data_IF_097720631634
#
_entry.id   IF_097720631634
#
_cell.length_a   1.000
_cell.length_b   1.000
_cell.length_c   1.000
_cell.angle_alpha   90.00
_cell.angle_beta   90.00
_cell.angle_gamma   90.00
#
_symmetry.space_group_name_H-M   'P 1'
#
loop_
_entity.id
_entity.type
_entity.pdbx_description
1 polymer ?
#
# COMPACT_ATOMS: atom_id res chain seq x y z
N UNK A 1 21.65 -35.41 -49.60
CA UNK A 1 20.57 -35.68 -48.74
C UNK A 1 21.19 -35.46 -47.18
N UNK A 2 22.17 -36.12 -47.16
CA UNK A 2 22.89 -36.44 -46.09
C UNK A 2 23.48 -34.79 -45.31
N UNK A 3 23.59 -34.03 -45.86
CA UNK A 3 23.77 -32.46 -45.64
C UNK A 3 22.32 -31.66 -44.92
N UNK A 4 20.91 -32.12 -45.66
CA UNK A 4 19.83 -31.15 -45.11
C UNK A 4 19.11 -32.02 -43.52
N UNK A 5 19.67 -33.43 -43.45
CA UNK A 5 19.68 -33.99 -41.81
C UNK A 5 19.90 -33.69 -40.24
N UNK A 6 21.92 -33.15 -41.15
CA UNK A 6 22.55 -33.03 -40.31
C UNK A 6 22.08 -31.24 -40.02
N UNK A 7 21.47 -30.68 -40.58
CA UNK A 7 21.17 -29.00 -40.34
C UNK A 7 19.74 -29.23 -39.18
N UNK A 8 19.04 -30.23 -39.95
CA UNK A 8 17.61 -30.37 -38.54
C UNK A 8 18.08 -30.50 -37.55
N UNK A 9 19.15 -31.69 -37.44
CA UNK A 9 19.74 -32.20 -36.20
C UNK A 9 20.03 -30.68 -35.01
N UNK A 10 21.14 -30.06 -36.14
CA UNK A 10 21.89 -28.91 -35.27
C UNK A 10 20.79 -27.95 -34.63
N UNK A 11 19.69 -27.85 -35.79
CA UNK A 11 18.59 -26.74 -35.83
C UNK A 11 17.91 -27.50 -34.62
N UNK A 12 17.21 -28.25 -34.34
CA UNK A 12 16.75 -28.93 -32.89
C UNK A 12 17.54 -29.26 -31.94
N UNK A 13 18.67 -29.35 -32.02
CA UNK A 13 19.45 -29.54 -30.54
C UNK A 13 19.75 -27.40 -30.10
N UNK A 14 20.16 -27.05 -30.99
CA UNK A 14 20.32 -25.35 -30.73
C UNK A 14 19.13 -24.49 -30.40
N UNK A 15 17.65 -24.87 -30.48
CA UNK A 15 16.45 -24.13 -30.81
C UNK A 15 16.50 -23.96 -29.36
N UNK A 16 16.13 -25.03 -28.01
CA UNK A 16 16.09 -24.74 -27.08
C UNK A 16 16.90 -23.96 -25.88
N UNK A 17 18.37 -24.11 -26.34
CA UNK A 17 19.32 -23.07 -26.02
C UNK A 17 19.01 -21.75 -26.56
N UNK A 18 19.22 -21.23 -27.82
CA UNK A 18 18.42 -20.16 -28.40
C UNK A 18 16.88 -19.70 -27.75
N UNK A 19 16.23 -20.40 -27.59
CA UNK A 19 15.18 -19.94 -26.73
C UNK A 19 15.39 -19.52 -25.71
N UNK A 20 15.75 -19.97 -24.39
CA UNK A 20 15.94 -20.18 -23.41
C UNK A 20 17.11 -18.62 -23.26
N UNK A 21 18.21 -18.75 -23.88
CA UNK A 21 18.97 -16.99 -23.74
C UNK A 21 18.09 -16.10 -24.14
N UNK A 22 17.38 -16.19 -25.29
CA UNK A 22 16.50 -15.23 -25.54
C UNK A 22 14.99 -15.03 -24.25
N UNK A 23 14.73 -15.67 -24.11
CA UNK A 23 13.98 -15.53 -23.04
C UNK A 23 14.63 -15.17 -21.35
N UNK A 24 15.69 -15.23 -21.28
CA UNK A 24 16.65 -14.51 -20.40
C UNK A 24 17.56 -13.65 -20.58
N UNK A 25 17.59 -13.21 -21.96
CA UNK A 25 17.78 -11.49 -22.37
C UNK A 25 16.34 -10.44 -21.95
N UNK A 26 15.33 -11.12 -22.44
CA UNK A 26 13.94 -10.38 -22.87
C UNK A 26 13.13 -10.57 -21.58
N UNK A 27 13.52 -11.59 -20.66
CA UNK A 27 12.51 -11.99 -19.84
C UNK A 27 12.61 -11.08 -18.59
N UNK A 28 13.25 -10.22 -18.86
CA UNK A 28 13.06 -9.21 -17.12
C UNK A 28 12.12 -8.35 -17.06
N UNK A 29 10.71 -8.67 -17.04
CA UNK A 29 9.61 -8.31 -16.52
C UNK A 29 10.15 -6.88 -15.78
N UNK A 30 10.76 -6.20 -16.20
CA UNK A 30 10.05 -4.66 -15.76
C UNK A 30 8.89 -4.23 -15.97
N UNK A 31 8.36 -4.25 -15.01
CA UNK A 31 6.78 -3.86 -14.45
C UNK A 31 7.76 -3.05 -13.15
N UNK A 32 7.64 -1.62 -14.01
CA UNK A 32 7.99 -0.69 -12.73
C UNK A 32 6.63 -0.06 -12.50
N UNK A 33 6.58 -0.05 -10.91
CA UNK A 33 5.18 0.29 -10.52
C UNK A 33 5.54 1.57 -10.55
N UNK A 34 4.56 2.29 -10.53
CA UNK A 34 4.58 3.75 -10.90
C UNK A 34 4.57 4.61 -9.16
N UNK A 35 5.41 6.03 -9.25
CA UNK A 35 5.33 6.66 -8.10
C UNK A 35 4.30 7.60 -8.66
N UNK A 36 3.18 7.52 -7.45
CA UNK A 36 1.91 8.50 -7.47
C UNK A 36 2.76 9.86 -6.74
N UNK A 37 2.28 11.15 -7.66
CA UNK A 37 2.74 12.21 -6.92
C UNK A 37 4.15 12.71 -6.85
N UNK A 38 5.29 12.32 -7.25
CA UNK A 38 6.39 12.46 -7.31
C UNK A 38 6.95 13.92 -7.66
N UNK A 39 6.08 14.40 -8.93
CA UNK A 39 6.28 15.98 -9.86
C UNK A 39 4.92 16.21 -9.65
N UNK A 40 3.75 15.78 -9.37
CA UNK A 40 2.23 16.54 -9.05
C UNK A 40 2.23 16.61 -8.01
N UNK A 41 1.45 18.35 -7.94
CA UNK A 41 0.73 18.83 -7.08
C UNK A 41 -0.41 18.29 -6.60
N UNK A 42 -0.68 17.40 -5.49
CA UNK A 42 -1.89 16.79 -4.87
C UNK A 42 -2.98 17.63 -5.34
N UNK A 43 -4.20 17.13 -5.91
CA UNK A 43 -4.81 18.08 -6.71
C UNK A 43 -5.89 18.90 -5.79
N UNK A 44 -6.20 17.97 -4.25
CA UNK A 44 -6.79 18.40 -2.63
C UNK A 44 -5.92 19.33 -1.90
N UNK A 45 -4.86 18.87 -2.16
CA UNK A 45 -4.42 19.99 -0.83
C UNK A 45 -3.98 21.45 -1.32
N UNK A 46 -4.59 21.99 -0.06
CA UNK A 46 -4.44 23.62 -0.37
C UNK A 46 -3.36 24.08 0.21
N UNK A 47 -2.25 24.73 -0.97
CA UNK A 47 -0.78 25.01 -0.45
C UNK A 47 -0.76 26.08 0.41
N UNK A 48 -1.52 26.30 1.26
CA UNK A 48 -1.12 27.11 2.32
C UNK A 48 -0.41 26.34 3.67
N UNK A 49 -0.47 24.77 3.47
CA UNK A 49 -0.75 24.10 4.59
C UNK A 49 0.50 22.97 4.41
N UNK A 50 1.33 23.09 3.32
CA UNK A 50 2.09 21.72 2.48
C UNK A 50 3.07 21.67 3.37
N UNK A 51 3.14 21.89 5.77
CA UNK A 51 4.19 20.95 5.53
C UNK A 51 3.92 19.71 5.51
N UNK A 52 3.91 18.81 5.09
CA UNK A 52 3.77 16.78 5.23
C UNK A 52 4.65 16.90 6.46
N UNK A 53 5.32 17.28 6.88
CA UNK A 53 6.13 17.00 7.96
C UNK A 53 5.88 17.76 9.23
N UNK A 54 4.59 17.97 8.95
CA UNK A 54 4.00 18.92 10.39
C UNK A 54 2.43 17.91 11.35
N UNK A 55 2.25 17.13 10.63
CA UNK A 55 1.17 16.04 11.24
C UNK A 55 1.41 15.29 12.12
N UNK A 56 1.23 15.86 13.84
CA UNK A 56 1.85 15.01 14.73
C UNK A 56 0.52 13.68 14.57
N UNK A 57 0.40 12.78 14.70
CA UNK A 57 -0.46 11.72 15.42
C UNK A 57 0.40 10.56 16.70
N UNK A 58 -0.72 10.10 17.26
CA UNK A 58 -0.30 9.60 18.85
C UNK A 58 -0.21 8.12 19.25
N UNK A 59 0.24 7.97 20.04
CA UNK A 59 0.33 6.46 19.95
C UNK A 59 -0.64 6.21 21.10
N UNK A 60 -0.71 4.71 21.53
CA UNK A 60 -2.06 4.27 22.53
C UNK A 60 -1.60 5.07 24.00
N UNK A 61 0.13 5.20 24.34
CA UNK A 61 0.48 5.69 25.41
C UNK A 61 0.31 7.16 25.14
N UNK A 62 -0.19 7.98 24.48
CA UNK A 62 -0.36 8.93 24.48
C UNK A 62 1.08 9.82 23.58
N UNK A 63 1.66 9.57 23.44
CA UNK A 63 3.34 10.07 22.94
C UNK A 63 2.91 10.78 21.64
N UNK A 64 3.41 11.66 21.25
CA UNK A 64 3.27 12.34 19.93
C UNK A 64 4.86 12.06 19.16
N UNK A 65 4.40 11.97 17.74
CA UNK A 65 5.72 11.48 16.75
C UNK A 65 4.82 12.06 15.86
N UNK A 66 6.03 12.28 14.79
CA UNK A 66 5.95 12.97 13.27
C UNK A 66 5.20 11.97 12.59
N UNK A 67 4.32 12.04 11.32
CA UNK A 67 3.52 10.77 10.53
C UNK A 67 4.48 10.13 10.19
N UNK A 68 5.90 10.64 9.26
CA UNK A 68 6.07 10.08 8.33
C UNK A 68 7.47 9.79 8.62
N UNK A 69 8.09 10.11 10.02
CA UNK A 69 9.51 9.99 10.76
C UNK A 69 9.63 8.81 11.73
N UNK A 70 8.37 8.00 11.51
CA UNK A 70 8.26 7.11 12.62
C UNK A 70 8.38 5.53 12.33
N UNK A 71 8.55 5.38 11.17
CA UNK A 71 8.56 3.84 10.41
C UNK A 71 9.79 3.76 9.70
N UNK A 72 10.68 2.65 10.47
CA UNK A 72 11.55 1.95 9.72
C UNK A 72 11.31 0.79 8.56
N UNK A 73 10.08 0.23 8.20
CA UNK A 73 9.88 -0.78 7.86
C UNK A 73 10.06 -0.77 6.44
N UNK A 74 10.45 -1.57 5.81
CA UNK A 74 10.64 -1.28 4.12
C UNK A 74 9.21 -0.87 3.36
N UNK A 75 8.24 -1.02 3.73
CA UNK A 75 7.00 -0.87 3.15
C UNK A 75 5.78 -0.88 4.25
N UNK A 76 4.93 -0.12 3.96
CA UNK A 76 4.03 0.22 4.65
C UNK A 76 2.52 0.23 3.77
N UNK A 77 1.14 -0.01 4.80
CA UNK A 77 0.05 -0.33 4.23
C UNK A 77 -0.66 0.56 5.32
N UNK A 78 -0.82 1.76 4.71
CA UNK A 78 -2.00 2.74 5.68
C UNK A 78 -3.11 3.15 4.95
N UNK A 79 -4.12 2.59 6.37
CA UNK A 79 -5.20 2.91 6.44
C UNK A 79 -6.26 3.38 7.51
N UNK A 80 -7.18 3.69 7.25
CA UNK A 80 -7.81 4.58 8.21
C UNK A 80 -9.08 3.59 7.86
N UNK A 81 -9.04 3.04 9.52
CA UNK A 81 -10.28 1.99 9.72
C UNK A 81 -11.97 2.90 10.40
N UNK A 82 -13.05 2.36 9.28
CA UNK A 82 -14.43 2.68 10.15
C UNK A 82 -14.44 1.56 10.94
N UNK A 83 -14.57 1.95 12.12
CA UNK A 83 -15.04 1.15 13.34
C UNK A 83 -16.88 0.59 13.34
N UNK A 84 -17.20 1.39 12.71
CA UNK A 84 -18.94 1.07 12.74
C UNK A 84 -19.49 0.54 11.59
N UNK A 85 -17.90 0.12 10.37
CA UNK A 85 -18.82 -1.05 9.69
C UNK A 85 -18.49 -2.22 9.77
N UNK A 86 -19.88 -2.89 9.43
CA UNK A 86 -20.40 -4.18 9.42
C UNK A 86 -19.01 -5.07 9.19
N UNK A 87 -18.75 -5.24 8.18
CA UNK A 87 -17.78 -5.82 6.93
C UNK A 87 -16.22 -5.26 7.66
N UNK A 88 -15.96 -4.85 8.98
CA UNK A 88 -14.84 -4.62 9.65
C UNK A 88 -13.94 -5.95 9.27
N UNK A 89 -14.48 -7.03 9.23
CA UNK A 89 -13.68 -8.00 10.36
C UNK A 89 -12.95 -8.54 8.59
N UNK A 90 -13.53 -8.23 8.18
CA UNK A 90 -13.34 -8.77 6.10
C UNK A 90 -12.40 -7.82 6.24
N UNK A 91 -11.68 -6.87 6.36
CA UNK A 91 -10.83 -5.71 6.04
C UNK A 91 -9.50 -6.45 7.15
N UNK A 92 -9.89 -6.72 8.61
CA UNK A 92 -9.01 -7.10 9.61
C UNK A 92 -8.28 -8.41 9.14
N UNK A 93 -9.27 -9.26 8.37
CA UNK A 93 -8.99 -10.88 7.36
C UNK A 93 -7.90 -10.89 6.47
N UNK A 94 -7.81 -9.96 5.92
CA UNK A 94 -7.37 -9.15 4.85
C UNK A 94 -5.85 -8.88 4.62
N UNK A 95 -5.62 -7.94 5.66
CA UNK A 95 -4.96 -7.40 6.25
C UNK A 95 -4.05 -8.07 7.15
N UNK A 96 -4.77 -9.35 8.00
CA UNK A 96 -3.91 -10.33 8.60
C UNK A 96 -3.57 -11.20 7.63
N UNK A 97 -3.81 -11.49 5.96
CA UNK A 97 -3.19 -12.22 4.74
C UNK A 97 -2.00 -11.25 4.61
N UNK A 98 -2.13 -10.04 4.21
CA UNK A 98 -0.95 -9.41 3.87
C UNK A 98 -0.03 -10.07 5.16
N UNK A 99 -0.14 -9.51 6.26
CA UNK A 99 1.21 -9.93 7.13
C UNK A 99 1.32 -11.47 7.12
N UNK A 100 0.73 -12.24 7.06
CA UNK A 100 1.11 -13.71 6.95
C UNK A 100 1.91 -13.74 5.65
N UNK A 101 1.74 -13.74 4.39
CA UNK A 101 2.08 -13.53 3.53
C UNK A 101 3.60 -13.09 3.55
N UNK A 102 4.04 -12.11 4.29
CA UNK A 102 5.24 -11.24 4.56
C UNK A 102 5.65 -11.27 5.76
N UNK A 103 5.74 -12.33 6.95
CA UNK A 103 5.83 -12.53 7.86
C UNK A 103 7.40 -12.42 8.52
N UNK A 104 8.59 -12.69 7.38
CA UNK A 104 9.74 -12.91 7.31
C UNK A 104 10.12 -11.67 7.04
N UNK A 105 9.55 -10.33 6.28
CA UNK A 105 10.03 -9.34 5.03
C UNK A 105 9.58 -8.04 6.20
N UNK A 106 10.07 -6.57 5.90
CA UNK A 106 9.90 -5.49 6.69
C UNK A 106 8.64 -4.80 5.95
N UNK A 107 7.25 -5.42 6.13
CA UNK A 107 6.37 -4.79 6.31
C UNK A 107 5.52 -4.62 7.76
N UNK A 108 4.90 -3.57 7.74
CA UNK A 108 3.77 -2.64 8.92
C UNK A 108 2.49 -2.29 8.09
N UNK A 109 1.58 -3.04 8.60
CA UNK A 109 0.15 -2.34 8.85
C UNK A 109 0.29 -1.11 9.26
N UNK A 110 -0.50 0.17 9.25
CA UNK A 110 -0.74 1.40 9.68
C UNK A 110 -1.98 1.86 9.75
N UNK A 111 -2.67 2.00 11.16
CA UNK A 111 -4.05 2.04 11.04
C UNK A 111 -3.78 3.47 11.76
N UNK A 112 -4.63 4.32 10.73
CA UNK A 112 -5.04 5.97 11.43
C UNK A 112 -6.33 6.07 11.99
N UNK A 113 -6.52 6.42 13.25
CA UNK A 113 -7.91 6.20 13.68
C UNK A 113 -7.88 8.23 13.86
N UNK A 114 -9.15 8.81 14.42
CA UNK A 114 -9.45 10.03 14.76
C UNK A 114 -9.73 10.03 15.80
N UNK A 115 -9.16 10.81 16.88
CA UNK A 115 -9.57 11.00 18.17
C UNK A 115 -10.83 11.30 18.17
N UNK A 116 -11.59 10.43 19.81
CA UNK A 116 -12.66 10.64 19.70
C UNK A 116 -13.10 11.71 20.70
N UNK A 117 -13.81 12.70 20.54
CA UNK A 117 -14.07 13.94 21.38
C UNK A 117 -13.72 13.77 22.84
N UNK A 118 -14.65 12.18 23.05
CA UNK A 118 -14.71 12.42 24.93
C UNK A 118 -13.90 11.45 25.21
N UNK A 119 -13.06 11.18 24.73
CA UNK A 119 -11.93 10.09 25.32
C UNK A 119 -10.14 10.62 25.99
N UNK A 120 -10.43 11.46 27.07
CA UNK A 120 -8.85 11.66 27.69
C UNK A 120 -7.85 10.96 28.05
N UNK A 121 -8.60 9.20 27.66
CA UNK A 121 -7.49 7.78 27.02
C UNK A 121 -8.00 7.20 26.09
N UNK A 122 -6.45 7.57 25.25
CA UNK A 122 -6.68 6.27 24.18
C UNK A 122 -6.39 4.88 24.53
N UNK A 123 -7.53 4.67 24.92
CA UNK A 123 -7.98 3.25 25.75
C UNK A 123 -8.73 2.52 24.74
N UNK A 124 -8.14 2.64 23.02
CA UNK A 124 -8.65 1.96 22.06
C UNK A 124 -8.22 0.79 21.94
N UNK A 125 -8.38 -0.38 21.64
CA UNK A 125 -7.24 -1.82 20.81
C UNK A 125 -7.14 -1.38 20.06
N UNK A 126 -5.20 -1.70 19.89
CA UNK A 126 -5.30 -1.92 18.43
C UNK A 126 -5.66 -2.35 17.61
N UNK A 127 -5.72 -1.90 16.68
CA UNK A 127 -6.90 -2.25 15.32
C UNK A 127 -6.68 -3.60 14.93
N UNK A 128 -5.40 -4.14 14.82
CA UNK A 128 -4.62 -5.42 14.54
C UNK A 128 -3.85 -5.74 16.05
N UNK A 129 -3.95 -6.88 16.65
CA UNK A 129 -3.26 -7.33 17.58
C UNK A 129 -2.21 -8.17 16.43
N UNK A 130 -0.76 -7.65 16.47
CA UNK A 130 -0.09 -7.86 16.18
C UNK A 130 1.03 -6.93 15.50
N UNK A 131 2.27 -7.61 16.13
CA UNK A 131 4.09 -6.95 16.29
C UNK A 131 4.24 -6.09 15.42
N UNK A 132 3.72 -6.13 13.74
CA UNK A 132 3.97 -5.47 12.51
C UNK A 132 2.59 -4.70 12.03
N UNK A 133 1.84 -4.42 13.51
CA UNK A 133 0.33 -3.99 13.10
C UNK A 133 0.50 -2.23 14.01
N UNK A 134 0.32 -1.17 13.43
CA UNK A 134 0.68 -0.44 14.68
C UNK A 134 -0.98 1.18 14.48
N UNK A 135 -1.15 1.23 15.06
CA UNK A 135 -2.04 2.22 15.50
C UNK A 135 -2.15 3.20 15.80
N UNK A 136 -2.27 4.38 15.63
CA UNK A 136 -2.06 5.72 16.08
C UNK A 136 -3.45 6.68 15.41
N UNK A 137 -3.52 7.76 16.25
CA UNK A 137 -4.55 8.56 16.32
C UNK A 137 -3.99 9.81 16.26
N UNK A 138 -5.61 10.46 15.60
CA UNK A 138 -4.78 12.17 14.60
C UNK A 138 -6.05 13.12 15.42
N UNK A 139 -5.98 14.15 15.53
CA UNK A 139 -6.95 15.50 16.12
C UNK A 139 -7.82 15.56 14.73
N UNK A 140 -9.21 15.37 15.05
CA UNK A 140 -10.25 15.37 13.74
C UNK A 140 -9.92 16.36 12.62
N UNK A 141 -9.65 17.79 13.50
CA UNK A 141 -9.33 18.87 12.93
C UNK A 141 -8.18 18.92 11.48
N UNK A 142 -7.51 17.45 11.79
CA UNK A 142 -6.28 17.29 10.76
C UNK A 142 -6.53 15.63 9.45
N UNK A 143 -8.04 15.89 9.65
CA UNK A 143 -8.37 14.88 8.97
C UNK A 143 -8.33 14.68 7.14
N UNK A 144 -8.85 16.46 7.14
CA UNK A 144 -8.76 17.03 5.48
C UNK A 144 -6.97 16.33 5.12
N UNK A 145 -6.18 16.86 5.83
CA UNK A 145 -4.78 17.19 5.78
C UNK A 145 -3.93 15.59 5.62
N UNK A 146 -4.58 14.83 6.05
CA UNK A 146 -3.40 13.21 6.12
C UNK A 146 -4.22 12.78 5.01
N UNK A 147 -5.87 12.78 4.55
CA UNK A 147 -6.17 12.30 3.34
C UNK A 147 -5.73 12.73 1.66
N UNK A 148 -5.82 14.26 1.95
CA UNK A 148 -5.98 14.77 0.88
C UNK A 148 -4.13 15.24 0.52
N UNK A 149 -3.72 15.80 1.43
CA UNK A 149 -2.12 16.06 1.19
C UNK A 149 -1.03 14.96 1.69
N UNK A 150 -1.12 14.28 2.93
CA UNK A 150 0.05 13.01 3.17
C UNK A 150 0.10 12.22 2.06
N UNK A 151 -1.65 11.34 2.38
CA UNK A 151 -1.85 10.01 1.39
C UNK A 151 -2.55 10.79 -0.33
N UNK A 152 -2.91 10.92 -0.47
CA UNK A 152 -4.10 11.92 -1.65
C UNK A 152 -4.75 10.59 -1.88
N UNK A 153 -5.95 10.34 -1.05
CA UNK A 153 -6.65 9.53 -1.24
C UNK A 153 -7.57 9.44 -2.33
N UNK A 154 -7.35 8.65 -3.05
CA UNK A 154 -8.29 8.72 -5.46
C UNK A 154 -9.75 8.94 -4.53
N UNK A 155 -10.21 9.86 -4.30
CA UNK A 155 -11.71 10.27 -3.54
C UNK A 155 -12.53 10.34 -5.43
N UNK A 156 -11.87 10.74 -6.42
CA UNK A 156 -12.36 10.40 -7.36
C UNK A 156 -12.27 9.43 -8.42
N UNK A 157 -11.43 9.24 -8.39
CA UNK A 157 -11.05 7.90 -9.63
C UNK A 157 -12.30 6.61 -9.05
N UNK A 158 -12.45 6.70 -8.22
CA UNK A 158 -12.93 5.01 -7.69
C UNK A 158 -14.45 5.67 -8.01
N UNK A 159 -14.91 6.54 -8.14
CA UNK A 159 -16.38 7.18 -8.87
C UNK A 159 -16.91 6.36 -9.38
N UNK A 160 -16.22 5.77 -10.20
CA UNK A 160 -17.04 4.94 -11.70
C UNK A 160 -17.52 3.27 -11.02
N UNK A 161 -16.74 3.23 -10.16
CA UNK A 161 -16.88 1.18 -9.73
C UNK A 161 -18.20 1.39 -8.49
N UNK A 162 -18.07 2.46 -7.47
CA UNK A 162 -18.95 2.85 -6.59
C UNK A 162 -19.30 4.48 -6.61
N UNK A 163 -20.82 3.94 -6.61
CA UNK A 163 -21.31 5.31 -6.55
C UNK A 163 -21.54 6.35 -4.81
N UNK A 164 -21.38 5.57 -3.91
CA UNK A 164 -22.22 6.10 -2.83
C UNK A 164 -20.57 7.00 -2.25
N UNK A 165 -20.69 7.77 -1.78
CA UNK A 165 -20.30 8.20 -0.95
C UNK A 165 -18.88 8.67 -0.98
N UNK A 166 -18.03 9.86 -0.69
CA UNK A 166 -16.87 10.00 -0.51
C UNK A 166 -16.30 9.20 0.85
N UNK A 167 -16.98 9.19 1.79
CA UNK A 167 -16.29 8.63 2.82
C UNK A 167 -16.14 7.37 3.16
N UNK A 168 -16.90 6.39 2.17
CA UNK A 168 -17.13 4.75 1.86
C UNK A 168 -15.43 4.86 1.09
N UNK A 169 -15.12 5.25 0.43
CA UNK A 169 -13.85 5.80 -0.51
C UNK A 169 -12.49 5.84 0.68
N UNK A 170 -12.61 6.27 1.35
CA UNK A 170 -11.03 6.84 2.67
C UNK A 170 -11.51 5.55 3.39
N UNK A 171 -12.47 5.13 3.41
CA UNK A 171 -12.23 4.03 4.82
C UNK A 171 -11.79 2.20 4.13
N UNK A 172 -11.90 2.14 3.02
CA UNK A 172 -11.77 0.80 2.42
C UNK A 172 -10.92 0.96 1.80
N UNK A 173 -9.80 2.23 1.69
CA UNK A 173 -8.55 2.38 0.68
C UNK A 173 -7.42 1.89 2.02
N UNK A 174 -6.59 1.22 1.15
CA UNK A 174 -4.94 0.78 1.49
C UNK A 174 -4.49 1.16 0.55
N UNK A 175 -3.46 2.31 1.20
CA UNK A 175 -2.10 2.84 0.85
C UNK A 175 -0.95 2.12 0.75
N UNK A 176 -0.18 1.57 0.00
CA UNK A 176 0.91 1.18 -0.25
C UNK A 176 2.33 2.33 -0.13
N UNK A 177 3.02 2.16 0.56
CA UNK A 177 4.37 3.10 0.82
C UNK A 177 5.62 2.31 0.47
N UNK A 178 6.52 2.81 -0.31
CA UNK A 178 7.78 2.49 0.33
C UNK A 178 8.68 3.06 1.25
N UNK A 179 10.13 2.30 1.06
CA UNK A 179 10.95 2.23 2.25
C UNK A 179 11.20 4.04 2.29
N UNK A 180 11.05 4.99 1.34
CA UNK A 180 11.04 6.54 1.03
C UNK A 180 9.94 7.14 1.76
N UNK A 181 8.87 6.77 1.62
CA UNK A 181 7.21 6.89 1.71
C UNK A 181 6.69 7.31 0.52
N UNK A 182 6.78 6.86 -0.66
CA UNK A 182 6.16 6.96 -1.47
C UNK A 182 5.03 6.59 -1.79
N UNK A 183 4.18 6.93 -2.35
CA UNK A 183 2.86 6.20 -2.73
C UNK A 183 3.07 5.62 -3.67
N UNK A 184 3.04 4.03 -4.02
CA UNK A 184 3.00 2.89 -4.91
C UNK A 184 2.03 2.53 -5.56
N UNK A 185 0.68 2.65 -4.74
CA UNK A 185 -0.66 2.21 -4.96
C UNK A 185 -1.64 2.53 -3.85
N UNK A 186 -3.06 1.99 -4.73
CA UNK A 186 -4.06 1.76 -3.73
C UNK A 186 -4.87 0.97 -4.20
N UNK A 187 -5.78 0.03 -2.74
CA UNK A 187 -6.39 -0.54 -2.90
C UNK A 187 -7.63 -0.70 -2.38
N UNK A 188 -8.83 -1.77 -2.80
CA UNK A 188 -9.90 -1.49 -1.99
C UNK A 188 -9.41 -2.65 -1.03
N UNK A 189 -9.20 -2.35 0.40
CA UNK A 189 -9.47 -3.47 1.42
C UNK A 189 -10.41 -4.23 1.86
N UNK A 190 -11.42 -4.28 1.28
CA UNK A 190 -12.50 -4.97 1.35
C UNK A 190 -12.73 -5.83 0.11
N UNK A 191 -12.21 -6.04 -1.30
CA UNK A 191 -11.86 -6.64 -1.97
C UNK A 191 -10.72 -7.17 -2.12
N UNK A 192 -10.81 -8.66 -1.99
CA UNK A 192 -9.88 -10.38 -1.57
C UNK A 192 -8.94 -9.64 -3.30
N UNK A 193 -9.66 -9.37 -4.53
CA UNK A 193 -8.62 -9.41 -5.75
C UNK A 193 -7.68 -8.29 -5.95
N UNK A 194 -8.36 -6.94 -4.98
CA UNK A 194 -7.56 -5.48 -5.15
C UNK A 194 -6.13 -5.80 -4.11
N UNK A 195 -6.74 -6.70 -2.96
CA UNK A 195 -5.63 -6.93 -1.99
C UNK A 195 -4.58 -8.39 -2.56
N UNK A 196 -4.92 -8.98 -3.32
CA UNK A 196 -3.98 -9.90 -3.67
C UNK A 196 -3.04 -9.42 -5.14
N UNK A 197 -3.69 -8.21 -5.68
CA UNK A 197 -2.95 -7.25 -6.35
C UNK A 197 -2.02 -6.12 -5.34
N UNK A 198 -1.97 -6.25 -4.02
CA UNK A 198 -1.28 -5.33 -3.38
C UNK A 198 -0.36 -6.09 -3.15
N UNK A 199 -0.75 -7.62 -2.33
CA UNK A 199 0.24 -8.64 -2.27
C UNK A 199 1.22 -8.66 -3.51
N UNK A 200 1.00 -8.98 -4.78
CA UNK A 200 1.62 -9.15 -5.94
C UNK A 200 2.12 -7.93 -6.23
N UNK A 201 1.97 -6.41 -6.14
CA UNK A 201 3.09 -5.59 -6.14
C UNK A 201 3.63 -5.54 -5.50
N UNK A 202 3.81 -5.65 -4.20
CA UNK A 202 4.98 -5.56 -2.95
C UNK A 202 5.87 -6.60 -3.62
N UNK A 203 5.47 -7.68 -4.19
CA UNK A 203 6.63 -8.83 -4.32
C UNK A 203 7.21 -7.87 -5.78
N UNK A 204 6.67 -7.74 -6.49
CA UNK A 204 7.44 -7.18 -7.68
C UNK A 204 8.45 -5.92 -6.83
N UNK A 205 8.02 -5.01 -6.08
CA UNK A 205 8.98 -3.93 -5.09
C UNK A 205 10.18 -4.95 -4.54
N UNK A 206 10.17 -6.01 -4.01
CA UNK A 206 10.98 -6.70 -3.31
C UNK A 206 11.76 -7.17 -4.15
N UNK A 207 11.18 -7.54 -5.58
CA UNK A 207 12.59 -8.00 -6.24
C UNK A 207 13.55 -6.96 -7.10
N UNK A 208 12.91 -6.10 -6.86
CA UNK A 208 14.03 -4.70 -7.47
C UNK A 208 15.05 -3.92 -6.33
N UNK A 209 14.70 -4.80 -5.30
CA UNK A 209 15.85 -3.90 -4.16
C UNK A 209 16.86 -5.04 -3.50
#
# INVERSE_FOLDING_TARGET
MKKSKIFILLFTLSFPVILYLFLRSYGQNEFDLPVFFETEVKAYCDNTNTNEESVKIYTQEGDSIQLLESYSADFKVVHIPNSDNKEIQTLKNELNRVLNTFEDLSIDIISLQPKSANDSLIAEESFLNRDKAHSFWFDNNKQNQIVNCVYAFPTEQWKGSHPSEEEYLIYNTLVLLDKKNRIRGYYDGYETKEVDRLILEIRVLLSKD
#
